data_IF_842126338539
#
_entry.id   IF_842126338539
#
_cell.length_a   1.000
_cell.length_b   1.000
_cell.length_c   1.000
_cell.angle_alpha   90.00
_cell.angle_beta   90.00
_cell.angle_gamma   90.00
#
_symmetry.space_group_name_H-M   'P 1'
#
loop_
_entity.id
_entity.type
_entity.pdbx_description
1 polymer ?
#
# COMPACT_ATOMS: atom_id res chain seq x y z
N UNK A 1 -14.58 -7.20 -7.76
CA UNK A 1 -14.11 -7.48 -6.34
C UNK A 1 -12.96 -6.57 -5.48
N UNK A 2 -11.60 -6.82 -6.41
CA UNK A 2 -10.72 -6.14 -5.55
C UNK A 2 -10.52 -4.43 -5.77
N UNK A 3 -11.39 -3.97 -6.90
CA UNK A 3 -11.44 -2.45 -6.79
C UNK A 3 -12.32 -2.23 -5.62
N UNK A 4 -13.28 -2.53 -5.72
CA UNK A 4 -14.40 -2.18 -4.77
C UNK A 4 -13.60 -2.27 -3.14
N UNK A 5 -13.03 -3.44 -2.77
CA UNK A 5 -12.46 -3.55 -2.01
C UNK A 5 -11.65 -2.24 -1.72
N UNK A 6 -10.72 -1.72 -2.17
CA UNK A 6 -9.65 -0.52 -2.01
C UNK A 6 -10.81 0.43 -2.18
N UNK A 7 -11.79 0.78 -3.16
CA UNK A 7 -12.49 2.18 -2.91
C UNK A 7 -12.91 2.14 -1.68
N UNK A 8 -13.46 1.01 -0.64
CA UNK A 8 -14.24 1.03 0.09
C UNK A 8 -13.29 1.44 1.26
N UNK A 9 -12.24 0.89 1.45
CA UNK A 9 -10.87 1.28 2.70
C UNK A 9 -10.92 2.49 2.69
N UNK A 10 -10.82 3.16 1.35
CA UNK A 10 -10.22 4.77 0.98
C UNK A 10 -11.30 5.45 1.56
N UNK A 11 -12.63 5.12 1.22
CA UNK A 11 -13.52 5.84 1.45
C UNK A 11 -14.17 6.03 3.44
N UNK A 12 -13.66 5.04 3.77
CA UNK A 12 -13.65 4.75 5.16
C UNK A 12 -12.01 5.25 6.23
N UNK A 13 -11.41 6.02 4.91
CA UNK A 13 -10.88 6.80 5.11
C UNK A 13 -9.08 6.27 5.71
N UNK A 14 -8.74 5.32 4.94
CA UNK A 14 -7.48 4.33 4.79
C UNK A 14 -6.57 5.13 3.41
N UNK A 15 -5.37 5.97 4.26
CA UNK A 15 -4.79 6.69 3.54
C UNK A 15 -3.43 6.13 3.45
N UNK A 16 -3.46 5.23 3.80
CA UNK A 16 -1.90 4.43 3.59
C UNK A 16 -1.97 2.58 3.22
N UNK A 17 -0.94 2.14 2.18
CA UNK A 17 -1.04 0.34 2.44
C UNK A 17 -0.07 -0.05 2.07
N UNK A 18 0.23 -0.98 2.65
CA UNK A 18 1.52 -1.89 3.13
C UNK A 18 1.67 -3.48 2.40
N UNK A 19 2.12 -3.15 1.32
CA UNK A 19 2.70 -4.37 0.46
C UNK A 19 3.89 -5.32 0.93
N UNK A 20 3.32 -6.69 1.52
CA UNK A 20 4.46 -7.28 2.04
C UNK A 20 4.65 -8.54 1.14
N UNK A 21 5.97 -8.69 0.70
CA UNK A 21 6.51 -9.44 0.11
C UNK A 21 7.25 -8.92 -1.65
N UNK A 22 7.76 -9.75 -2.23
CA UNK A 22 8.53 -9.34 -3.17
C UNK A 22 7.78 -8.84 -4.76
N UNK A 23 7.95 -7.63 -5.31
CA UNK A 23 7.30 -6.73 -5.84
C UNK A 23 6.35 -5.93 -5.82
N UNK A 24 5.58 -5.29 -7.26
CA UNK A 24 5.14 -3.93 -6.26
C UNK A 24 3.48 -4.28 -6.92
N UNK A 25 3.29 -5.43 -7.05
CA UNK A 25 1.94 -5.47 -7.73
C UNK A 25 0.76 -5.01 -7.52
N UNK A 26 0.66 -5.28 -5.91
CA UNK A 26 -0.76 -4.57 -5.26
C UNK A 26 -0.50 -2.73 -5.33
N UNK A 27 0.76 -2.39 -5.17
CA UNK A 27 1.07 -1.25 -5.14
C UNK A 27 0.88 -0.30 -6.23
N UNK A 28 1.24 -0.95 -7.66
CA UNK A 28 0.41 -0.88 -8.74
C UNK A 28 -0.66 -0.67 -9.37
N UNK A 29 -1.68 -1.94 -8.16
CA UNK A 29 -2.91 -1.93 -8.50
C UNK A 29 -4.09 -0.87 -7.80
N UNK A 30 -2.95 -0.95 -6.60
CA UNK A 30 -4.19 0.11 -6.11
C UNK A 30 -3.70 1.66 -6.33
N UNK A 31 -2.14 2.05 -6.99
CA UNK A 31 -2.19 3.29 -7.64
C UNK A 31 -3.03 3.47 -8.70
N UNK A 32 -3.59 2.46 -9.89
CA UNK A 32 -4.95 2.73 -10.59
C UNK A 32 -6.01 3.10 -10.25
N UNK A 33 -6.32 2.33 -9.24
CA UNK A 33 -7.64 3.09 -8.37
C UNK A 33 -7.57 4.21 -7.88
N UNK A 34 -6.42 4.37 -6.98
CA UNK A 34 -6.55 5.89 -6.16
C UNK A 34 -5.34 6.54 -6.62
N UNK A 35 -4.32 7.67 -6.74
CA UNK A 35 -3.38 7.98 -6.59
C UNK A 35 -2.82 8.96 -5.80
N UNK A 36 -4.00 9.13 -4.94
CA UNK A 36 -3.48 9.81 -3.99
C UNK A 36 -3.78 9.30 -2.44
N UNK A 37 -3.58 7.61 -2.28
CA UNK A 37 -2.98 7.01 -1.21
C UNK A 37 -1.73 7.21 -1.45
N UNK A 38 -0.78 6.49 -0.02
CA UNK A 38 0.16 6.23 0.08
C UNK A 38 0.31 4.65 -0.15
N UNK A 39 1.31 4.44 -0.94
CA UNK A 39 1.54 3.00 -1.10
C UNK A 39 3.27 2.77 -0.34
N UNK A 40 3.35 1.85 -0.06
CA UNK A 40 4.71 1.39 0.68
C UNK A 40 5.21 -0.46 0.46
N UNK A 41 5.83 -0.59 -0.14
CA UNK A 41 6.19 -2.02 -0.46
C UNK A 41 7.25 -2.79 0.56
N UNK A 42 7.13 -3.49 1.27
CA UNK A 42 8.39 -4.22 1.84
C UNK A 42 8.59 -6.07 1.24
N UNK A 43 9.71 -5.61 0.44
CA UNK A 43 10.11 -7.10 -0.20
C UNK A 43 11.30 -7.50 0.48
N UNK A 44 12.18 -7.20 1.07
CA UNK A 44 13.05 -7.35 2.03
C UNK A 44 13.12 -6.84 3.26
N UNK A 45 14.53 -7.49 4.21
CA UNK A 45 14.63 -7.36 5.25
C UNK A 45 15.14 -6.01 5.03
N UNK A 46 15.94 -5.25 4.46
CA UNK A 46 15.80 -4.20 4.48
C UNK A 46 14.92 -2.99 4.39
N UNK A 47 14.18 -3.34 3.68
CA UNK A 47 12.95 -2.48 3.43
C UNK A 47 12.09 -2.33 5.01
N UNK A 48 12.05 -3.38 5.66
CA UNK A 48 11.85 -3.33 6.97
C UNK A 48 12.77 -2.24 7.61
N UNK A 49 13.67 -1.83 7.78
CA UNK A 49 14.62 -0.85 8.32
C UNK A 49 14.10 0.85 8.08
N UNK A 50 13.85 0.72 6.63
CA UNK A 50 12.72 2.11 6.25
C UNK A 50 11.79 2.72 7.00
N UNK A 51 10.70 1.30 7.69
CA UNK A 51 9.59 1.93 8.34
C UNK A 51 9.97 1.87 9.95
N UNK A 52 10.75 2.25 10.08
CA UNK A 52 11.05 2.44 11.46
C UNK A 52 10.78 3.80 11.82
N UNK A 53 10.70 4.85 11.43
CA UNK A 53 10.36 6.43 10.88
C UNK A 53 9.16 6.74 11.66
N UNK A 54 8.11 5.63 11.88
CA UNK A 54 6.74 6.17 12.57
C UNK A 54 6.75 6.75 14.03
N UNK A 55 7.41 7.06 14.64
CA UNK A 55 7.40 8.03 15.92
C UNK A 55 7.02 9.05 16.04
#
# INVERSE_FOLDING_TARGET
QWQRSIEYMVNEGVATFIEIGPGKVLTGLIRRINKDVKTINIGDAQSIKEIKGVS
#
